data_IF_060005226105
#
_entry.id   IF_060005226105
#
_cell.length_a   1.000
_cell.length_b   1.000
_cell.length_c   1.000
_cell.angle_alpha   90.00
_cell.angle_beta   90.00
_cell.angle_gamma   90.00
#
_symmetry.space_group_name_H-M   'P 1'
#
loop_
_entity.id
_entity.type
_entity.pdbx_description
1 polymer ?
#
# COMPACT_ATOMS: atom_id res chain seq x y z
N UNK A 1 -42.38 -9.34 -42.68
CA UNK A 1 -41.90 -9.65 -41.06
C UNK A 1 -40.73 -10.67 -41.18
N UNK A 2 -39.54 -9.41 -40.96
CA UNK A 2 -38.28 -10.00 -40.81
C UNK A 2 -37.83 -10.90 -39.52
N UNK A 3 -37.17 -11.75 -39.15
CA UNK A 3 -36.52 -12.51 -37.74
C UNK A 3 -35.62 -11.80 -37.46
N UNK A 4 -35.99 -11.39 -36.25
CA UNK A 4 -34.43 -10.86 -35.40
C UNK A 4 -33.63 -11.14 -34.74
N UNK A 5 -32.85 -12.15 -35.19
CA UNK A 5 -31.73 -12.87 -35.15
C UNK A 5 -30.87 -11.69 -34.16
N UNK A 6 -31.36 -12.04 -32.69
CA UNK A 6 -30.21 -11.41 -31.37
C UNK A 6 -29.09 -12.66 -31.38
N UNK A 7 -28.26 -12.63 -31.78
CA UNK A 7 -27.32 -13.31 -31.42
C UNK A 7 -26.76 -12.84 -30.00
N UNK A 8 -27.22 -13.74 -28.88
CA UNK A 8 -26.16 -13.49 -27.42
C UNK A 8 -24.89 -13.72 -27.56
N UNK A 9 -24.16 -12.74 -28.14
CA UNK A 9 -22.54 -12.94 -27.82
C UNK A 9 -22.54 -13.48 -26.04
N UNK A 10 -22.68 -14.61 -25.81
CA UNK A 10 -22.24 -15.12 -24.23
C UNK A 10 -20.69 -14.71 -24.58
N UNK A 11 -20.50 -13.55 -23.90
CA UNK A 11 -19.30 -12.92 -23.09
C UNK A 11 -18.42 -13.81 -22.50
N UNK A 12 -17.43 -14.65 -23.11
CA UNK A 12 -16.83 -15.93 -22.60
C UNK A 12 -16.19 -14.81 -21.61
N UNK A 13 -16.28 -15.19 -20.25
CA UNK A 13 -15.55 -14.86 -19.17
C UNK A 13 -13.89 -15.51 -19.47
N UNK A 14 -13.63 -14.04 -19.61
CA UNK A 14 -11.83 -13.74 -19.95
C UNK A 14 -11.41 -13.73 -18.58
N UNK A 15 -11.61 -14.80 -18.08
CA UNK A 15 -10.45 -15.36 -16.84
C UNK A 15 -9.43 -15.62 -17.50
N UNK A 16 -8.75 -14.51 -18.76
CA UNK A 16 -7.54 -14.88 -19.49
C UNK A 16 -6.21 -15.06 -17.77
N UNK A 17 -5.92 -16.20 -18.54
CA UNK A 17 -4.81 -16.12 -17.31
C UNK A 17 -3.80 -14.92 -17.29
N UNK A 18 -3.62 -14.67 -15.64
CA UNK A 18 -3.04 -13.48 -15.30
C UNK A 18 -1.99 -14.12 -15.64
N UNK A 19 -1.12 -13.73 -16.42
CA UNK A 19 0.53 -14.35 -16.82
C UNK A 19 1.25 -13.93 -15.21
N UNK A 20 2.01 -15.08 -15.24
CA UNK A 20 2.85 -15.48 -14.46
C UNK A 20 3.66 -14.27 -13.85
N UNK A 21 3.93 -13.50 -14.51
CA UNK A 21 5.00 -12.07 -14.35
C UNK A 21 4.43 -11.18 -13.55
N UNK A 22 2.78 -10.97 -13.83
CA UNK A 22 1.99 -9.90 -13.12
C UNK A 22 1.60 -10.24 -11.61
N UNK A 23 1.67 -11.87 -11.26
CA UNK A 23 1.53 -12.12 -9.94
C UNK A 23 2.90 -11.80 -9.17
N UNK A 24 4.17 -12.19 -9.65
CA UNK A 24 4.94 -11.88 -8.79
C UNK A 24 5.42 -10.67 -7.67
N UNK A 25 4.86 -9.13 -8.62
CA UNK A 25 5.38 -8.83 -7.86
C UNK A 25 4.05 -8.89 -6.27
N UNK A 26 2.99 -8.69 -7.12
CA UNK A 26 1.83 -8.99 -6.14
C UNK A 26 2.20 -9.94 -4.71
N UNK A 27 2.52 -10.73 -4.77
CA UNK A 27 3.40 -11.25 -3.62
C UNK A 27 4.30 -11.23 -3.14
N UNK A 28 5.02 -10.04 -3.76
CA UNK A 28 6.36 -9.39 -2.99
C UNK A 28 5.08 -8.38 -2.18
N UNK A 29 4.27 -7.82 -2.91
CA UNK A 29 3.25 -6.77 -1.81
C UNK A 29 2.95 -7.37 -0.54
N UNK A 30 2.38 -8.04 -0.72
CA UNK A 30 1.73 -9.47 0.48
C UNK A 30 2.58 -9.71 1.23
N UNK A 31 3.75 -10.09 0.72
CA UNK A 31 4.41 -10.55 1.91
C UNK A 31 5.04 -9.39 2.75
N UNK A 32 5.19 -7.69 1.94
CA UNK A 32 5.46 -6.59 3.07
C UNK A 32 4.27 -6.10 3.68
N UNK A 33 2.86 -6.47 3.17
CA UNK A 33 1.53 -6.78 4.07
C UNK A 33 2.21 -7.22 5.13
N UNK A 34 1.95 -8.87 4.68
CA UNK A 34 2.90 -9.51 6.49
C UNK A 34 3.56 -9.37 7.22
N UNK A 35 4.67 -8.76 6.89
CA UNK A 35 5.80 -7.81 7.52
C UNK A 35 4.94 -7.08 8.08
N UNK A 36 4.42 -6.00 7.55
CA UNK A 36 3.41 -4.80 8.98
C UNK A 36 2.88 -5.78 9.55
N UNK A 37 2.02 -6.52 9.30
CA UNK A 37 0.60 -6.79 9.77
C UNK A 37 1.80 -7.59 11.67
N UNK A 38 2.75 -8.05 11.08
CA UNK A 38 3.49 -8.99 12.30
C UNK A 38 4.04 -7.86 12.87
N UNK A 39 4.59 -6.74 12.39
CA UNK A 39 5.38 -5.57 13.32
C UNK A 39 4.05 -5.17 14.42
N UNK A 40 3.02 -5.35 14.06
CA UNK A 40 1.98 -4.74 14.99
C UNK A 40 1.62 -5.56 15.97
N UNK A 41 1.78 -7.02 15.71
CA UNK A 41 1.47 -8.18 16.41
C UNK A 41 2.80 -8.06 17.51
N UNK A 42 3.98 -7.98 17.28
CA UNK A 42 5.20 -7.77 18.12
C UNK A 42 4.94 -6.39 19.00
N UNK A 43 4.39 -5.17 18.27
CA UNK A 43 4.07 -3.96 19.27
C UNK A 43 3.37 -4.12 20.40
N UNK A 44 2.21 -5.41 19.87
CA UNK A 44 1.09 -5.53 21.44
C UNK A 44 2.16 -6.48 22.07
N UNK A 45 2.89 -7.35 21.86
CA UNK A 45 3.52 -8.10 22.73
C UNK A 45 4.94 -7.34 23.83
N UNK A 46 4.84 -6.62 23.46
CA UNK A 46 6.16 -5.25 24.09
C UNK A 46 7.67 -6.00 23.12
N UNK A 47 8.03 -5.95 22.28
CA UNK A 47 9.06 -6.86 21.77
C UNK A 47 9.23 -5.63 20.73
N UNK A 48 10.04 -4.35 21.31
CA UNK A 48 10.39 -3.29 20.06
C UNK A 48 11.34 -3.30 19.12
N UNK A 49 12.10 -4.43 19.16
CA UNK A 49 12.97 -4.60 18.62
C UNK A 49 12.64 -5.08 17.56
N UNK A 50 11.90 -6.24 17.56
CA UNK A 50 11.15 -7.40 16.56
C UNK A 50 10.47 -6.47 15.60
N UNK A 51 9.13 -5.85 16.45
CA UNK A 51 8.47 -4.44 16.11
C UNK A 51 8.97 -3.38 14.62
N UNK A 52 10.29 -2.81 15.35
CA UNK A 52 10.53 -1.93 14.69
C UNK A 52 11.29 -2.60 13.06
N UNK A 53 12.14 -3.85 13.56
CA UNK A 53 12.78 -4.54 12.52
C UNK A 53 12.00 -5.25 11.10
N UNK A 54 10.57 -5.25 11.21
CA UNK A 54 9.44 -5.93 10.75
C UNK A 54 9.19 -5.09 10.06
N UNK A 55 8.96 -3.53 10.78
CA UNK A 55 8.73 -2.40 9.82
C UNK A 55 9.54 -2.26 8.67
N UNK A 56 10.87 -2.36 9.14
CA UNK A 56 12.10 -2.38 8.23
C UNK A 56 11.66 -3.15 7.00
N UNK A 57 11.69 -4.44 7.21
CA UNK A 57 11.42 -5.54 6.29
C UNK A 57 10.45 -5.22 5.70
N UNK A 58 9.47 -4.43 6.31
CA UNK A 58 8.18 -4.14 4.75
C UNK A 58 8.37 -3.05 3.96
N UNK A 59 9.27 -1.93 4.55
CA UNK A 59 9.87 -1.43 3.57
C UNK A 59 11.24 -1.77 2.41
N UNK A 60 12.05 -2.83 3.12
CA UNK A 60 12.49 -3.27 2.13
C UNK A 60 11.68 -3.83 0.99
N UNK A 61 10.72 -4.65 1.11
CA UNK A 61 9.79 -5.15 0.27
C UNK A 61 9.06 -4.57 -0.59
N UNK A 62 8.88 -3.42 -0.08
CA UNK A 62 7.85 -2.55 -0.81
C UNK A 62 9.16 -1.96 -2.24
N UNK A 63 10.66 -1.46 -1.64
CA UNK A 63 11.16 -0.88 -3.02
C UNK A 63 11.57 -2.68 -3.39
N UNK A 64 11.96 -3.33 -3.22
CA UNK A 64 11.72 -4.52 -4.05
C UNK A 64 10.43 -4.78 -4.84
N UNK A 65 9.02 -4.70 -4.59
CA UNK A 65 8.07 -5.18 -5.64
C UNK A 65 8.11 -3.90 -6.32
N UNK A 66 7.76 -2.62 -6.04
CA UNK A 66 8.14 -1.51 -6.95
C UNK A 66 9.47 -1.54 -8.39
N UNK A 67 10.49 -2.33 -7.79
CA UNK A 67 11.36 -2.75 -8.78
C UNK A 67 11.14 -3.57 -9.72
N UNK A 68 10.71 -4.50 -9.41
CA UNK A 68 10.44 -5.81 -10.07
C UNK A 68 9.03 -5.65 -11.01
N UNK A 69 8.29 -4.98 -10.65
CA UNK A 69 6.92 -4.35 -11.06
C UNK A 69 7.32 -3.85 -12.57
N UNK A 70 8.28 -2.71 -11.89
CA UNK A 70 9.18 -2.00 -13.45
C UNK A 70 10.23 -3.20 -14.55
N UNK A 71 10.36 -3.92 -13.99
CA UNK A 71 11.81 -4.75 -14.45
C UNK A 71 11.19 -5.79 -15.62
N UNK A 72 9.67 -6.17 -14.83
CA UNK A 72 8.76 -7.25 -15.34
C UNK A 72 8.07 -6.26 -16.37
N UNK A 73 7.98 -5.29 -16.34
CA UNK A 73 6.89 -4.84 -17.13
C UNK A 73 5.53 -4.92 -16.91
N UNK A 74 5.09 -5.41 -15.73
CA UNK A 74 4.14 -5.66 -15.11
C UNK A 74 3.26 -5.43 -13.93
N UNK A 75 3.00 -3.80 -14.65
CA UNK A 75 1.96 -2.77 -14.30
C UNK A 75 0.70 -3.53 -13.88
N UNK A 76 -0.24 -3.49 -12.95
CA UNK A 76 -1.88 -3.60 -13.46
C UNK A 76 -2.33 -2.64 -12.14
N UNK A 77 -3.64 -2.21 -12.83
CA UNK A 77 -4.55 -1.38 -11.82
C UNK A 77 -4.84 -2.43 -10.48
N UNK A 78 -5.21 -3.34 -10.32
CA UNK A 78 -5.12 -4.43 -9.36
C UNK A 78 -3.95 -4.38 -8.64
N UNK A 79 -2.64 -4.24 -9.07
CA UNK A 79 -1.62 -4.46 -8.52
C UNK A 79 -1.24 -2.67 -7.83
N UNK A 80 -1.43 -1.74 -8.40
CA UNK A 80 -1.51 -0.46 -7.32
C UNK A 80 -2.49 -0.18 -6.34
N UNK A 81 -3.64 -1.04 -6.46
CA UNK A 81 -4.58 -0.59 -5.58
C UNK A 81 -4.00 -1.38 -4.36
N UNK A 82 -3.23 -2.60 -4.63
CA UNK A 82 -3.08 -3.60 -3.69
C UNK A 82 -1.88 -2.61 -2.97
N UNK A 83 -0.98 -2.25 -3.66
CA UNK A 83 0.03 -1.86 -3.57
C UNK A 83 -0.15 -0.47 -2.10
N UNK A 84 -0.97 0.11 -2.57
CA UNK A 84 -1.48 1.57 -1.76
C UNK A 84 -1.87 0.79 -0.53
N UNK A 85 -3.08 0.10 -0.95
CA UNK A 85 -3.84 -0.29 0.37
C UNK A 85 -2.48 -1.03 1.63
N UNK A 86 -1.77 -1.64 1.10
CA UNK A 86 -0.78 -2.57 2.05
C UNK A 86 0.36 -1.34 2.47
N UNK A 87 0.88 -0.33 1.91
CA UNK A 87 1.33 1.19 2.09
C UNK A 87 0.45 1.82 3.05
N UNK A 88 -0.76 1.52 3.42
CA UNK A 88 -1.43 2.38 4.62
C UNK A 88 -1.67 1.17 5.58
N UNK A 89 -1.62 0.26 5.54
CA UNK A 89 -0.87 -0.79 6.68
C UNK A 89 0.04 -0.86 7.55
N UNK A 90 1.30 -1.10 6.76
CA UNK A 90 2.63 -0.91 7.02
C UNK A 90 3.13 0.51 7.18
N UNK A 91 3.10 1.45 7.09
CA UNK A 91 3.46 2.87 7.08
C UNK A 91 2.64 3.74 7.48
N UNK A 92 1.25 3.45 7.88
CA UNK A 92 0.10 4.34 8.63
C UNK A 92 -0.15 3.30 9.88
N UNK A 93 -0.51 2.42 9.80
CA UNK A 93 -1.41 1.60 10.94
C UNK A 93 -0.59 1.15 11.72
N UNK A 94 0.76 0.49 11.26
CA UNK A 94 1.85 -0.19 12.04
C UNK A 94 2.40 0.29 12.81
N UNK A 95 3.47 1.74 12.14
CA UNK A 95 4.07 2.83 13.20
C UNK A 95 2.74 3.72 14.20
N UNK A 96 2.07 3.90 14.22
CA UNK A 96 0.76 4.56 15.04
C UNK A 96 0.58 3.38 15.85
N UNK A 97 0.79 2.50 15.92
CA UNK A 97 -0.09 1.32 17.00
C UNK A 97 1.09 0.80 17.56
N UNK A 98 2.61 0.97 16.83
CA UNK A 98 3.56 1.16 17.94
C UNK A 98 3.95 2.24 18.58
N UNK A 99 4.30 3.36 18.18
CA UNK A 99 4.35 4.37 18.84
C UNK A 99 3.04 4.53 20.21
N UNK A 100 2.10 4.22 19.92
CA UNK A 100 1.14 4.04 20.97
C UNK A 100 1.37 3.11 22.23
N UNK A 101 1.89 2.17 21.46
CA UNK A 101 2.45 0.85 22.74
C UNK A 101 3.20 1.62 23.50
N UNK A 102 4.71 1.99 22.38
CA UNK A 102 5.58 2.29 22.93
C UNK A 102 5.78 3.58 24.03
N UNK A 103 5.07 4.81 23.71
CA UNK A 103 5.18 5.95 24.39
C UNK A 103 4.15 6.90 24.88
N UNK A 104 3.38 6.39 24.36
CA UNK A 104 1.66 6.70 24.57
C UNK A 104 0.49 6.00 25.43
N UNK A 105 1.31 5.19 25.52
CA UNK A 105 0.03 4.13 26.72
C UNK A 105 -0.48 5.09 27.53
N UNK A 106 0.52 5.47 28.56
CA UNK A 106 0.25 6.82 29.92
C UNK A 106 -0.70 7.74 29.46
N UNK A 107 -1.07 7.94 28.00
CA UNK A 107 -2.18 9.10 27.98
C UNK A 107 -2.89 8.35 27.05
N UNK A 108 -3.95 7.20 27.38
CA UNK A 108 -4.75 6.85 26.01
C UNK A 108 -5.82 7.24 25.33
N UNK A 109 -6.19 8.44 25.86
CA UNK A 109 -6.85 9.62 25.06
C UNK A 109 -6.39 10.41 24.03
N UNK A 110 -5.39 11.00 24.25
CA UNK A 110 -4.19 12.02 23.80
C UNK A 110 -3.56 11.39 22.63
N UNK A 111 -3.23 10.12 23.57
CA UNK A 111 -1.88 9.54 22.45
C UNK A 111 -2.97 8.16 21.64
N UNK A 112 -4.24 8.17 21.81
CA UNK A 112 -4.80 7.44 20.43
C UNK A 112 -5.29 8.54 19.68
N UNK A 113 -5.62 9.83 19.49
CA UNK A 113 -5.84 11.21 18.67
C UNK A 113 -5.22 11.18 17.79
N UNK A 114 -3.76 11.09 18.63
CA UNK A 114 -2.61 11.74 17.93
C UNK A 114 -2.37 10.14 16.53
N UNK A 115 -2.63 9.20 17.34
CA UNK A 115 -2.22 8.05 16.43
C UNK A 115 -2.99 8.22 15.43
N UNK A 116 -4.21 8.49 15.28
CA UNK A 116 -5.26 8.39 14.43
C UNK A 116 -5.34 9.46 13.48
N UNK A 117 -4.58 11.01 14.40
CA UNK A 117 -4.94 12.01 12.93
C UNK A 117 -3.06 11.20 12.33
N UNK A 118 -2.30 10.75 12.47
CA UNK A 118 -1.22 10.09 11.44
C UNK A 118 -2.03 8.65 10.68
N UNK A 119 -2.07 7.78 11.09
CA UNK A 119 -3.07 7.14 9.94
C UNK A 119 -4.03 8.04 9.10
N UNK A 120 -4.69 8.60 9.07
CA UNK A 120 -5.99 9.61 8.57
C UNK A 120 -4.80 10.31 7.63
N UNK A 121 -3.69 11.26 8.35
CA UNK A 121 -3.15 11.94 7.04
C UNK A 121 -1.84 11.38 6.08
N UNK A 122 -2.07 10.00 6.52
CA UNK A 122 -1.30 8.81 6.16
C UNK A 122 -2.25 8.21 4.54
N UNK A 123 -3.19 8.30 5.44
CA UNK A 123 -4.55 7.70 4.25
C UNK A 123 -4.83 9.05 2.85
N UNK A 124 -5.09 10.24 3.29
CA UNK A 124 -5.31 11.14 2.79
C UNK A 124 -3.96 11.73 1.67
N UNK A 125 -2.97 11.49 2.05
CA UNK A 125 -1.89 11.27 1.07
C UNK A 125 -1.99 10.36 -0.04
N UNK A 126 -1.93 8.99 0.63
CA UNK A 126 -1.93 8.26 -0.46
C UNK A 126 -3.05 8.15 -1.19
N UNK A 127 -4.64 8.79 -0.99
CA UNK A 127 -5.54 8.63 -1.39
C UNK A 127 -5.44 9.76 -2.81
N UNK A 128 -4.80 11.13 -2.36
CA UNK A 128 -4.14 12.13 -3.20
C UNK A 128 -3.38 11.78 -4.27
N UNK A 129 -2.46 11.32 -3.85
CA UNK A 129 -1.80 10.36 -4.65
C UNK A 129 -2.13 9.41 -6.14
N UNK A 130 -2.93 8.91 -5.56
CA UNK A 130 -3.59 7.56 -6.53
C UNK A 130 -4.43 8.43 -7.09
N UNK A 131 -5.52 9.54 -7.43
CA UNK A 131 -6.17 10.26 -7.68
C UNK A 131 -5.21 11.04 -8.66
N UNK A 132 -4.14 11.78 -8.42
CA UNK A 132 -2.94 12.47 -9.48
C UNK A 132 -2.87 11.41 -10.49
N UNK A 133 -2.40 10.24 -10.03
CA UNK A 133 -1.77 9.20 -11.11
C UNK A 133 -3.29 8.92 -12.04
N UNK A 134 -4.48 8.80 -11.52
CA UNK A 134 -5.45 8.83 -12.78
C UNK A 134 -5.74 9.83 -13.85
N UNK A 135 -5.69 11.23 -13.11
CA UNK A 135 -5.56 12.68 -14.01
C UNK A 135 -4.45 12.51 -14.81
N UNK A 136 -5.10 12.12 -16.56
CA UNK A 136 -4.45 12.12 -17.46
C UNK A 136 -3.74 13.37 -17.91
N UNK A 137 -3.98 14.73 -17.17
CA UNK A 137 -4.08 15.81 -17.54
C UNK A 137 -3.20 16.57 -16.81
N UNK A 138 -1.86 15.67 -16.40
CA UNK A 138 -0.87 16.62 -15.72
C UNK A 138 0.35 17.16 -16.38
N UNK A 139 0.92 18.30 -16.65
CA UNK A 139 1.89 18.51 -17.49
C UNK A 139 3.50 17.58 -17.21
N UNK A 140 3.55 17.25 -18.68
CA UNK A 140 5.11 16.55 -18.23
C UNK A 140 6.26 16.70 -17.49
N UNK A 141 6.34 17.55 -17.40
CA UNK A 141 7.32 18.38 -16.18
C UNK A 141 7.14 17.74 -14.49
N UNK A 142 6.28 17.50 -14.04
CA UNK A 142 5.51 16.95 -12.49
C UNK A 142 6.42 16.04 -12.10
N UNK A 143 6.56 15.11 -13.33
CA UNK A 143 7.48 13.67 -12.63
C UNK A 143 7.97 13.67 -11.36
N UNK A 144 9.29 14.99 -11.51
CA UNK A 144 9.84 14.91 -10.73
C UNK A 144 9.89 15.87 -9.26
N UNK A 145 8.73 15.91 -9.03
CA UNK A 145 8.29 16.64 -8.09
C UNK A 145 7.80 16.17 -7.19
N UNK A 146 8.74 15.55 -6.06
CA UNK A 146 7.82 14.89 -5.22
C UNK A 146 7.02 15.88 -4.15
N UNK A 147 6.03 15.50 -4.35
CA UNK A 147 4.85 15.85 -3.18
C UNK A 147 4.88 15.76 -1.84
N UNK A 148 5.77 16.08 -0.58
CA UNK A 148 5.66 15.58 1.08
C UNK A 148 6.75 14.71 0.62
N UNK A 149 6.96 14.39 1.91
CA UNK A 149 7.59 12.95 2.94
C UNK A 149 7.12 11.60 2.21
N UNK A 150 8.46 10.82 1.61
CA UNK A 150 7.73 9.22 1.21
C UNK A 150 7.31 8.58 2.08
N UNK A 151 6.05 7.44 2.18
CA UNK A 151 5.55 7.13 3.11
C UNK A 151 6.26 6.17 4.19
N UNK A 152 7.88 5.71 3.49
CA UNK A 152 8.38 4.91 3.74
C UNK A 152 9.41 5.65 5.63
N UNK A 153 9.74 6.97 4.91
CA UNK A 153 10.40 8.23 5.44
C UNK A 153 9.48 8.44 6.39
N UNK A 154 8.30 8.72 6.35
CA UNK A 154 7.59 9.17 6.94
C UNK A 154 7.25 8.26 8.41
N UNK A 155 7.13 7.06 8.43
CA UNK A 155 7.27 5.99 9.39
C UNK A 155 8.77 5.64 10.05
N UNK A 156 9.99 6.26 9.69
CA UNK A 156 10.91 6.00 10.44
C UNK A 156 11.64 7.51 10.82
N UNK A 157 10.34 8.08 10.96
CA UNK A 157 10.63 9.75 12.05
C UNK A 157 9.93 9.57 13.24
#
# INVERSE_FOLDING_TARGET
>A
MKPINRKLKLSKNKFSEVPFRKLVPNIVTMLALCSGITSIRYSVQEDWSKAVLFIFLAALFDGLDGRLARMLKASSKFGAELDSLSDFVRFGVAPAILMFQWCLFDLPKIGWFFCLLYAMGMAMRLARFNTMLEDKAMPPNWSHCFTGVPAPAAAAM
#
